data_IF_290907197126
#
_entry.id   IF_290907197126
#
_cell.length_a   1.000
_cell.length_b   1.000
_cell.length_c   1.000
_cell.angle_alpha   90.00
_cell.angle_beta   90.00
_cell.angle_gamma   90.00
#
_symmetry.space_group_name_H-M   'P 1'
#
loop_
_entity.id
_entity.type
_entity.pdbx_description
1 polymer ?
#
# COMPACT_ATOMS: atom_id res chain seq x y z
N UNK A 1 -0.92 22.99 -9.08
CA UNK A 1 0.00 21.93 -9.94
C UNK A 1 -0.57 20.97 -10.45
N UNK A 2 -0.33 20.78 -12.14
CA UNK A 2 -1.11 19.17 -12.60
C UNK A 2 -0.12 18.12 -12.44
N UNK A 3 -0.28 17.10 -11.91
CA UNK A 3 0.58 16.00 -12.03
C UNK A 3 0.53 15.02 -13.16
N UNK A 4 0.07 15.67 -14.51
CA UNK A 4 0.32 15.38 -15.36
C UNK A 4 1.98 15.81 -15.91
N UNK A 5 2.33 14.43 -15.94
CA UNK A 5 3.83 14.22 -16.86
C UNK A 5 3.42 13.41 -17.50
N UNK A 6 3.69 13.74 -18.95
CA UNK A 6 3.34 12.70 -20.36
C UNK A 6 4.69 11.40 -20.56
N UNK A 7 5.66 11.56 -19.19
CA UNK A 7 6.84 10.40 -19.08
C UNK A 7 5.94 9.43 -18.27
N UNK A 8 4.74 9.34 -17.50
CA UNK A 8 4.57 8.38 -17.02
C UNK A 8 2.85 7.94 -17.38
N UNK A 9 3.12 6.76 -18.51
CA UNK A 9 1.54 6.16 -18.94
C UNK A 9 0.79 5.55 -17.84
N UNK A 10 -0.37 5.54 -17.42
CA UNK A 10 -1.27 4.84 -16.68
C UNK A 10 -0.93 3.43 -17.11
N UNK A 11 -0.60 2.56 -15.53
CA UNK A 11 0.00 1.37 -15.74
C UNK A 11 -1.66 0.56 -15.70
N UNK A 12 -1.50 -0.67 -16.42
CA UNK A 12 -2.90 -1.80 -16.23
C UNK A 12 -2.67 -2.03 -14.55
N UNK A 13 -4.03 -2.87 -14.61
CA UNK A 13 -4.24 -3.22 -13.02
C UNK A 13 -3.61 -4.63 -12.87
N UNK A 14 -2.85 -5.28 -14.21
CA UNK A 14 -3.12 -6.69 -14.11
C UNK A 14 -1.22 -6.64 -14.33
N UNK A 15 -0.61 -5.56 -15.21
CA UNK A 15 0.44 -5.49 -15.11
C UNK A 15 1.23 -4.63 -13.60
N UNK A 16 -0.04 -3.90 -12.63
CA UNK A 16 0.62 -3.58 -11.46
C UNK A 16 0.59 -4.21 -10.50
N UNK A 17 0.03 -5.36 -10.72
CA UNK A 17 -0.29 -6.70 -10.31
C UNK A 17 1.08 -7.77 -10.08
N UNK A 18 1.33 -7.81 -11.34
CA UNK A 18 2.64 -8.41 -11.90
C UNK A 18 4.18 -7.85 -10.94
N UNK A 19 4.06 -6.63 -11.07
CA UNK A 19 5.10 -6.54 -10.68
C UNK A 19 4.57 -6.76 -8.88
N UNK A 20 4.25 -6.04 -8.17
CA UNK A 20 3.95 -6.67 -6.87
C UNK A 20 4.02 -8.14 -7.12
N UNK A 21 3.54 -9.10 -7.47
CA UNK A 21 4.14 -10.31 -7.74
C UNK A 21 5.88 -10.72 -7.79
N UNK A 22 6.61 -9.82 -8.52
CA UNK A 22 7.95 -9.91 -8.52
C UNK A 22 8.40 -9.17 -7.27
N UNK A 23 7.78 -8.73 -6.21
CA UNK A 23 7.94 -8.11 -5.14
C UNK A 23 8.75 -6.67 -5.08
N UNK A 24 8.47 -5.77 -6.20
CA UNK A 24 8.45 -4.48 -6.41
C UNK A 24 7.44 -3.92 -4.98
N UNK A 25 8.27 -2.69 -5.10
CA UNK A 25 8.02 -1.20 -3.88
C UNK A 25 7.54 -0.51 -5.00
N UNK A 26 6.39 0.11 -5.09
CA UNK A 26 5.62 0.91 -5.84
C UNK A 26 5.34 1.93 -5.49
N UNK A 27 5.89 3.23 -5.67
CA UNK A 27 5.20 4.86 -5.16
C UNK A 27 3.80 4.72 -6.54
N UNK A 28 2.84 4.77 -5.48
CA UNK A 28 1.62 5.28 -6.28
C UNK A 28 0.60 7.04 -5.85
N UNK A 29 0.99 7.44 -7.44
CA UNK A 29 0.15 8.87 -7.23
C UNK A 29 -1.57 8.55 -7.79
N UNK A 30 -2.40 8.88 -7.44
CA UNK A 30 -3.62 8.99 -8.43
C UNK A 30 -4.50 10.19 -7.69
N UNK A 31 -5.33 10.98 -8.46
CA UNK A 31 -6.42 11.37 -8.22
C UNK A 31 -5.63 12.57 -6.55
N UNK A 32 -6.40 13.13 -6.08
CA UNK A 32 -6.05 14.27 -5.53
C UNK A 32 -5.54 13.50 -3.97
N UNK A 33 -4.80 14.61 -3.60
CA UNK A 33 -4.43 13.92 -2.18
C UNK A 33 -4.95 13.71 -1.18
N UNK A 34 -5.02 12.80 -0.52
CA UNK A 34 -5.36 12.64 0.88
C UNK A 34 -5.54 13.68 2.34
N UNK A 35 -6.49 14.33 2.66
CA UNK A 35 -6.33 15.16 3.77
C UNK A 35 -6.03 14.04 4.93
N UNK A 36 -5.05 14.61 5.65
CA UNK A 36 -4.80 14.45 7.02
C UNK A 36 -3.69 13.20 6.89
N UNK A 37 -3.57 12.23 8.04
CA UNK A 37 -1.94 11.59 8.69
C UNK A 37 -1.87 10.16 7.62
N UNK A 38 -3.29 9.98 6.93
CA UNK A 38 -2.83 8.57 6.48
C UNK A 38 -3.24 8.72 4.70
N UNK A 39 -2.56 7.37 4.39
CA UNK A 39 -2.19 7.30 2.69
C UNK A 39 -3.42 6.30 2.64
N UNK A 40 -4.70 6.56 1.93
CA UNK A 40 -5.52 5.81 1.30
C UNK A 40 -5.44 5.27 0.31
N UNK A 41 -4.17 5.59 -0.46
CA UNK A 41 -4.06 4.50 -1.78
C UNK A 41 -3.98 5.77 -3.13
N UNK A 42 -4.27 7.06 -2.38
CA UNK A 42 -3.73 8.19 -3.52
C UNK A 42 -2.19 8.77 -3.52
N UNK A 43 -1.70 8.73 -2.39
CA UNK A 43 -0.45 8.82 -2.27
C UNK A 43 0.34 8.25 -1.38
N UNK A 44 0.43 6.42 -1.83
CA UNK A 44 0.84 5.77 -1.26
C UNK A 44 2.32 4.80 -1.80
N UNK A 45 2.69 3.65 -0.69
CA UNK A 45 3.63 3.16 -1.29
C UNK A 45 2.53 2.06 -1.16
N UNK A 46 2.81 1.02 -2.18
CA UNK A 46 2.37 -0.47 -2.31
C UNK A 46 3.38 -1.80 -2.58
N UNK A 47 3.03 -2.71 -1.79
CA UNK A 47 3.84 -3.80 -1.82
C UNK A 47 3.27 -5.71 -1.90
N UNK A 48 3.44 -6.39 -2.41
CA UNK A 48 2.80 -7.60 -1.30
C UNK A 48 3.48 -7.34 0.27
N UNK A 49 2.74 -7.97 1.11
CA UNK A 49 2.77 -7.50 2.99
C UNK A 49 3.78 -9.04 3.24
N UNK A 50 4.75 -9.59 2.58
CA UNK A 50 5.50 -10.81 3.06
C UNK A 50 6.05 -10.54 3.55
N UNK A 51 6.69 -11.90 4.72
CA UNK A 51 7.65 -11.83 5.58
C UNK A 51 8.73 -10.90 5.20
N UNK A 52 9.51 -10.53 5.78
CA UNK A 52 10.69 -9.39 5.79
C UNK A 52 10.05 -8.39 5.13
N UNK A 53 9.14 -8.09 4.42
CA UNK A 53 9.05 -6.86 3.69
C UNK A 53 9.28 -5.20 4.77
N UNK A 54 8.35 -5.94 5.85
CA UNK A 54 8.79 -4.34 6.67
C UNK A 54 9.80 -3.91 6.40
N UNK A 55 11.12 -4.89 7.18
CA UNK A 55 12.00 -4.81 7.51
C UNK A 55 12.86 -3.96 6.24
N UNK A 56 12.61 -4.40 4.95
CA UNK A 56 13.22 -4.04 3.87
C UNK A 56 12.58 -2.43 3.71
N UNK A 57 11.27 -2.32 3.32
CA UNK A 57 10.31 -1.14 3.89
C UNK A 57 11.55 -0.26 4.65
N UNK A 58 11.83 -0.39 5.40
CA UNK A 58 12.07 0.62 6.98
C UNK A 58 13.00 0.88 6.95
N UNK A 59 14.34 0.03 6.32
CA UNK A 59 15.55 0.50 5.99
C UNK A 59 15.73 0.63 4.78
N UNK A 60 15.16 0.56 3.54
CA UNK A 60 16.08 0.80 2.54
C UNK A 60 14.72 2.26 1.66
N UNK A 61 13.47 2.51 2.23
CA UNK A 61 12.56 3.70 1.99
C UNK A 61 12.25 4.47 2.65
N UNK A 62 11.69 4.07 4.47
CA UNK A 62 11.28 4.84 4.49
C UNK A 62 12.32 5.46 5.97
N UNK A 63 13.11 5.26 5.89
CA UNK A 63 14.91 4.92 6.69
C UNK A 63 14.25 5.77 8.24
N UNK A 64 14.08 4.64 8.95
CA UNK A 64 13.44 4.67 10.18
C UNK A 64 13.01 2.77 11.08
N UNK A 65 12.95 3.32 12.06
CA UNK A 65 13.04 1.69 13.11
C UNK A 65 12.43 0.89 12.51
N UNK A 66 12.91 -0.27 12.61
CA UNK A 66 12.61 -2.03 11.96
C UNK A 66 10.83 -1.90 12.79
N UNK A 67 10.92 -1.87 14.12
CA UNK A 67 9.38 -2.17 15.07
C UNK A 67 8.24 -1.49 14.64
N UNK A 68 8.44 -0.31 13.58
CA UNK A 68 6.93 0.33 13.03
C UNK A 68 6.73 -0.08 11.95
N UNK A 69 5.52 -0.49 12.33
CA UNK A 69 4.35 -1.38 11.77
C UNK A 69 3.52 -0.61 10.37
N UNK A 70 3.32 -1.49 9.42
CA UNK A 70 2.52 -0.93 8.19
C UNK A 70 1.08 -1.25 8.05
N UNK A 71 0.60 -0.87 7.50
CA UNK A 71 -0.78 -0.81 7.45
C UNK A 71 -1.91 -1.80 6.25
N UNK A 72 -2.32 -3.19 6.20
CA UNK A 72 -2.68 -3.51 5.40
C UNK A 72 -4.10 -2.90 4.61
N UNK A 73 -3.86 -3.01 3.10
CA UNK A 73 -5.29 -2.75 2.54
C UNK A 73 -5.67 -3.97 1.40
N UNK A 74 -6.93 -4.23 1.76
CA UNK A 74 -7.67 -5.10 1.08
C UNK A 74 -8.73 -5.04 0.45
N UNK A 75 -9.44 -6.05 -0.12
CA UNK A 75 -11.01 -5.64 -0.86
C UNK A 75 -11.99 -5.79 0.87
N UNK A 76 -13.41 -5.04 0.49
CA UNK A 76 -13.94 -5.21 1.61
C UNK A 76 -14.74 -6.56 2.09
N UNK A 77 -15.01 -7.27 0.99
CA UNK A 77 -15.60 -8.66 0.88
C UNK A 77 -14.42 -9.60 1.28
N UNK A 78 -13.41 -9.46 1.18
CA UNK A 78 -12.24 -10.26 1.71
C UNK A 78 -11.42 -10.46 2.93
N UNK A 79 -11.82 -8.76 3.84
CA UNK A 79 -11.35 -8.83 5.04
C UNK A 79 -11.30 -9.99 5.95
N UNK A 80 -12.53 -10.60 6.06
CA UNK A 80 -12.80 -11.70 7.14
C UNK A 80 -11.83 -13.29 6.95
N UNK A 81 -11.08 -12.91 5.75
CA UNK A 81 -10.17 -14.17 5.58
C UNK A 81 -8.82 -14.14 6.56
N UNK A 82 -8.72 -12.79 6.76
CA UNK A 82 -7.11 -12.13 7.85
C UNK A 82 -8.02 -11.51 9.04
N UNK A 83 -9.06 -10.61 9.10
CA UNK A 83 -9.30 -10.00 10.22
C UNK A 83 -10.86 -10.02 10.85
N UNK A 84 -10.84 -10.08 12.00
CA UNK A 84 -11.92 -9.61 12.71
C UNK A 84 -12.38 -8.45 13.27
N UNK A 85 -13.00 -7.90 12.23
CA UNK A 85 -13.71 -6.35 12.31
C UNK A 85 -14.75 -6.35 11.91
N UNK A 86 -15.79 -6.04 12.31
CA UNK A 86 -17.29 -5.35 12.14
C UNK A 86 -17.22 -3.83 11.90
N UNK A 87 -16.58 -3.45 12.08
CA UNK A 87 -16.46 -1.96 11.99
C UNK A 87 -15.57 -1.21 10.24
N UNK A 88 -16.63 -0.14 10.01
CA UNK A 88 -16.04 0.30 8.89
C UNK A 88 -14.10 0.79 8.64
N UNK A 89 -13.75 0.21 8.14
CA UNK A 89 -12.24 0.30 7.62
C UNK A 89 -11.53 0.89 7.02
N UNK A 90 -12.58 1.86 5.80
CA UNK A 90 -11.88 2.54 4.76
C UNK A 90 -10.57 3.89 5.10
N UNK A 91 -10.99 4.14 6.67
CA UNK A 91 -9.92 5.08 6.73
C UNK A 91 -9.19 4.72 7.96
N UNK A 92 -9.27 3.87 7.84
CA UNK A 92 -7.80 3.15 8.83
C UNK A 92 -7.85 3.80 10.13
N UNK A 93 -8.85 4.34 10.46
CA UNK A 93 -9.63 4.38 12.01
C UNK A 93 -9.50 3.65 12.70
N UNK A 94 -9.39 2.09 13.16
CA UNK A 94 -9.54 1.14 13.99
C UNK A 94 -8.74 0.10 13.70
N UNK A 95 -7.61 -0.43 14.97
CA UNK A 95 -7.03 -1.88 14.70
C UNK A 95 -7.97 -2.87 14.30
N UNK A 96 -7.62 -3.67 13.69
CA UNK A 96 -8.71 -5.20 13.87
C UNK A 96 -7.52 -6.70 14.13
N UNK A 97 -8.17 -7.27 14.79
CA UNK A 97 -7.57 -8.39 14.82
C UNK A 97 -7.45 -9.71 14.40
N UNK A 98 -5.99 -9.83 13.88
CA UNK A 98 -5.65 -10.97 12.78
C UNK A 98 -6.19 -12.37 13.12
N UNK A 99 -6.63 -12.68 12.92
CA UNK A 99 -7.44 -14.20 12.79
C UNK A 99 -6.46 -15.14 12.07
N UNK A 100 -6.07 -15.40 10.81
CA UNK A 100 -5.10 -16.21 10.48
C UNK A 100 -3.71 -15.71 9.87
N UNK A 101 -3.19 -15.34 10.60
CA UNK A 101 -1.51 -14.95 10.57
C UNK A 101 -1.10 -15.88 9.62
N UNK A 102 -0.36 -15.73 8.71
CA UNK A 102 0.35 -16.63 7.43
C UNK A 102 1.87 -14.97 7.04
N UNK A 103 2.60 -16.33 6.22
CA UNK A 103 3.88 -15.47 5.93
C UNK A 103 3.39 -14.33 4.92
N UNK A 104 2.38 -14.73 4.14
CA UNK A 104 2.04 -13.87 3.00
C UNK A 104 1.75 -12.28 3.85
N UNK A 105 1.25 -12.49 5.07
CA UNK A 105 1.20 -11.00 5.46
C UNK A 105 1.41 -10.67 7.06
N UNK A 106 2.79 -11.33 6.98
CA UNK A 106 3.32 -11.18 8.06
C UNK A 106 3.85 -9.74 8.46
N UNK A 107 4.22 -9.12 7.48
CA UNK A 107 4.77 -7.73 7.40
C UNK A 107 3.86 -6.61 7.85
N UNK A 108 2.50 -7.12 8.11
CA UNK A 108 1.82 -6.17 8.19
C UNK A 108 0.71 -6.30 9.72
N UNK A 109 1.23 -7.11 10.35
CA UNK A 109 0.73 -7.44 11.53
C UNK A 109 1.82 -6.99 12.73
N UNK A 110 0.90 -6.41 13.34
CA UNK A 110 1.66 -5.65 14.77
C UNK A 110 2.10 -6.84 16.03
N UNK A 111 3.17 -6.23 17.00
CA UNK A 111 3.12 -7.41 17.85
C UNK A 111 2.47 -7.63 19.05
N UNK A 112 1.00 -7.44 18.77
CA UNK A 112 -0.01 -7.21 19.48
C UNK A 112 -1.19 -8.09 19.03
N UNK A 113 -0.91 -8.85 17.55
CA UNK A 113 -1.33 -9.30 16.87
C UNK A 113 -2.87 -8.89 16.23
N UNK A 114 -2.72 -7.56 15.98
CA UNK A 114 -3.57 -6.30 15.32
C UNK A 114 -3.11 -6.02 14.25
N UNK A 115 -3.66 -5.55 12.84
CA UNK A 115 -3.40 -4.46 11.92
C UNK A 115 -4.18 -3.34 11.82
N UNK A 116 -3.71 -1.96 11.55
CA UNK A 116 -4.76 -0.72 10.71
C UNK A 116 -4.79 -1.27 9.87
N UNK A 117 -6.09 -1.78 9.59
CA UNK A 117 -6.84 -1.97 8.34
C UNK A 117 -7.24 -0.95 7.85
N UNK A 118 -6.79 -1.51 6.41
CA UNK A 118 -8.17 -0.34 4.94
C UNK A 118 -8.28 -1.34 4.40
N UNK A 119 -10.07 -0.94 4.20
CA UNK A 119 -10.70 -1.94 3.38
C UNK A 119 -11.00 -1.13 2.03
N UNK A 120 -11.69 -1.59 0.89
CA UNK A 120 -11.61 -0.46 -0.66
C UNK A 120 -12.84 -1.41 -1.07
N UNK A 121 -13.83 -0.43 -1.75
CA UNK A 121 -14.85 -1.12 -2.84
C UNK A 121 -14.47 -0.89 -3.82
N UNK A 122 -15.30 -1.55 -4.82
CA UNK A 122 -14.53 -1.03 -6.25
C UNK A 122 -15.11 0.51 -6.44
N UNK A 123 -16.31 1.08 -5.70
CA UNK A 123 -16.36 2.91 -5.82
C UNK A 123 -15.85 3.29 -5.15
N UNK A 124 -15.00 2.99 -4.37
CA UNK A 124 -13.86 3.91 -3.17
C UNK A 124 -12.57 4.30 -3.70
N UNK A 125 -12.13 3.06 -4.28
CA UNK A 125 -10.80 2.93 -5.31
C UNK A 125 -10.78 1.94 -6.49
N UNK A 126 -11.28 2.44 -7.71
CA UNK A 126 -11.64 1.56 -8.41
C UNK A 126 -10.48 0.76 -8.96
N UNK A 127 -9.04 1.55 -8.96
CA UNK A 127 -7.80 0.96 -10.01
C UNK A 127 -7.02 -0.04 -8.17
N UNK A 128 -7.38 0.15 -7.55
CA UNK A 128 -6.86 -0.81 -6.52
C UNK A 128 -7.33 -1.58 -6.09
N UNK A 129 -8.95 -1.82 -6.38
CA UNK A 129 -9.73 -2.73 -6.41
C UNK A 129 -9.38 -3.71 -7.37
N UNK A 130 -9.35 -2.75 -8.77
CA UNK A 130 -9.23 -4.12 -9.87
C UNK A 130 -7.59 -4.74 -9.69
N UNK A 131 -6.84 -4.29 -9.39
CA UNK A 131 -5.30 -4.55 -8.81
C UNK A 131 -5.48 -5.56 -7.86
N UNK A 132 -6.61 -5.78 -6.75
CA UNK A 132 -6.11 -6.69 -6.15
C UNK A 132 -6.92 -8.03 -6.83
N UNK A 133 -8.00 -7.61 -7.41
CA UNK A 133 -8.88 -8.61 -8.01
C UNK A 133 -7.80 -9.27 -9.03
N UNK A 134 -6.77 -9.01 -9.51
CA UNK A 134 -5.99 -10.09 -10.34
C UNK A 134 -5.03 -10.34 -9.47
N UNK A 135 -4.55 -9.89 -8.82
CA UNK A 135 -3.41 -10.79 -7.60
C UNK A 135 -4.80 -12.04 -7.35
N UNK A 136 -5.76 -11.92 -7.22
CA UNK A 136 -6.90 -13.23 -6.92
C UNK A 136 -6.78 -14.05 -8.02
N UNK A 137 -7.05 -13.45 -8.98
CA UNK A 137 -6.98 -14.41 -10.35
C UNK A 137 -5.64 -15.10 -10.68
N UNK A 138 -4.61 -14.58 -10.18
CA UNK A 138 -3.34 -14.77 -10.34
C UNK A 138 -3.13 -15.77 -9.15
N UNK A 139 -3.77 -16.16 -8.33
CA UNK A 139 -3.79 -17.27 -7.24
C UNK A 139 -2.93 -16.58 -5.65
N UNK A 140 -2.91 -15.52 -5.97
CA UNK A 140 -2.27 -14.49 -4.88
C UNK A 140 -3.59 -14.05 -3.87
N UNK A 141 -3.27 -13.58 -2.84
CA UNK A 141 -3.67 -13.21 -1.47
C UNK A 141 -3.95 -12.01 -1.97
N UNK A 142 -5.87 -11.07 -1.69
CA UNK A 142 -5.91 -10.34 -2.79
C UNK A 142 -5.76 -8.63 -1.47
N UNK A 143 -4.68 -8.83 -1.16
CA UNK A 143 -3.99 -8.06 -0.18
C UNK A 143 -2.61 -7.25 -0.17
N UNK A 144 -2.60 -5.85 -0.05
CA UNK A 144 -1.37 -5.31 0.03
C UNK A 144 -0.95 -4.32 0.99
N UNK A 145 0.34 -4.53 1.30
CA UNK A 145 0.79 -3.16 2.56
C UNK A 145 0.69 -1.97 1.88
N UNK A 146 0.43 -1.03 2.56
CA UNK A 146 0.12 0.52 2.27
C UNK A 146 0.49 1.04 3.38
N UNK A 147 1.44 2.24 2.90
CA UNK A 147 1.86 3.55 3.76
C UNK A 147 1.73 4.40 2.88
N UNK A 148 2.12 5.68 3.47
CA UNK A 148 2.21 6.91 3.31
C UNK A 148 3.55 7.31 2.40
N UNK A 149 3.27 7.55 1.18
CA UNK A 149 4.60 8.22 0.36
C UNK A 149 5.36 9.30 1.01
N UNK A 150 6.39 9.08 1.63
CA UNK A 150 7.12 9.85 2.20
C UNK A 150 8.44 9.23 3.11
N UNK A 151 9.46 10.33 3.23
CA UNK A 151 10.49 9.26 3.80
C UNK A 151 10.16 10.12 5.35
N UNK A 152 11.25 8.94 6.32
CA UNK A 152 10.82 9.65 8.07
C UNK A 152 11.01 11.38 8.36
N UNK A 153 10.17 12.12 9.19
CA UNK A 153 10.34 12.96 9.48
C UNK A 153 9.64 14.16 8.23
N UNK A 154 9.30 13.51 7.12
CA UNK A 154 8.22 14.48 6.39
C UNK A 154 7.15 14.40 5.98
N UNK A 155 6.17 15.33 5.37
CA UNK A 155 4.98 15.03 5.43
C UNK A 155 4.56 14.28 4.14
N UNK A 156 3.13 14.12 3.59
CA UNK A 156 2.84 12.68 2.70
C UNK A 156 3.38 13.42 1.39
N UNK A 157 3.78 13.29 0.53
CA UNK A 157 4.27 14.35 -0.69
C UNK A 157 3.25 14.65 -1.67
N UNK A 158 3.63 15.85 -1.86
CA UNK A 158 2.34 16.75 -2.48
C UNK A 158 3.19 17.30 -4.37
N UNK A 159 4.36 17.01 -4.46
CA UNK A 159 4.99 16.93 -5.99
C UNK A 159 5.40 16.46 -6.47
N UNK A 160 5.53 15.85 -7.80
CA UNK A 160 5.91 14.98 -8.50
C UNK A 160 7.74 14.94 -8.56
N UNK A 161 8.11 15.75 -8.33
CA UNK A 161 9.81 16.31 -8.07
C UNK A 161 10.10 15.52 -6.90
N UNK A 162 9.19 15.38 -5.51
CA UNK A 162 9.51 14.89 -4.61
C UNK A 162 9.25 13.17 -4.34
N UNK A 163 8.05 12.86 -5.63
CA UNK A 163 7.91 11.45 -6.11
C UNK A 163 9.15 11.31 -6.65
N UNK A 164 9.87 11.75 -7.71
CA UNK A 164 11.09 11.50 -8.73
C UNK A 164 12.06 11.10 -7.89
N UNK A 165 12.87 12.12 -6.80
CA UNK A 165 13.74 11.76 -5.99
C UNK A 165 13.27 10.85 -5.09
N UNK A 166 12.10 10.35 -4.33
CA UNK A 166 12.12 9.33 -3.48
C UNK A 166 12.43 8.07 -4.81
N UNK A 167 11.91 8.07 -5.78
CA UNK A 167 12.20 6.56 -6.54
C UNK A 167 14.00 6.56 -6.65
N UNK A 168 14.72 7.82 -7.41
CA UNK A 168 15.85 7.92 -7.52
C UNK A 168 17.08 7.28 -6.50
N UNK A 169 16.44 7.86 -5.31
CA UNK A 169 17.27 8.21 -3.75
C UNK A 169 16.69 7.16 -2.50
N UNK A 170 15.81 6.21 -3.07
CA UNK A 170 15.09 5.25 -2.11
C UNK A 170 15.46 4.14 -2.22
N UNK A 171 15.13 3.08 -2.01
CA UNK A 171 14.48 1.68 -2.29
C UNK A 171 13.46 1.46 -2.70
N UNK A 172 12.64 2.74 -3.39
CA UNK A 172 11.34 2.32 -4.13
C UNK A 172 12.47 1.46 -5.65
N UNK A 173 10.85 0.31 -6.20
CA UNK A 173 11.43 0.42 -7.30
C UNK A 173 10.74 0.67 -8.91
N UNK A 174 9.76 1.47 -8.38
CA UNK A 174 8.70 1.58 -9.29
C UNK A 174 7.86 3.33 -8.93
N UNK A 175 7.74 3.90 -9.69
CA UNK A 175 6.55 5.53 -9.46
C UNK A 175 5.24 5.25 -10.94
N UNK A 176 4.47 5.20 -10.56
CA UNK A 176 3.30 4.73 -10.99
C UNK A 176 2.37 6.29 -10.68
N UNK A 177 1.51 6.40 -11.74
CA UNK A 177 0.96 7.98 -12.03
C UNK A 177 -0.76 7.90 -12.58
N UNK A 178 -1.84 8.00 -12.07
CA UNK A 178 -2.79 7.72 -12.83
C UNK A 178 -3.02 9.25 -12.94
#
# INVERSE_FOLDING_TARGET
MSWNDDTYNPLDPSEFANKLIDEKIIGLIQGNSEHGARALGNRSIICLPKKGMKDKINARVKFREPYRPFSPMCREEDKHRWFNSNSNTMWMAHNARVVNPTDSIESIIHYDNTARLQTITQASNPYLYMVLSELAHKGFDPIVLNTSFNKQGKPILNTMNEAKWMLENTGLDDLVVL
#
